data_IF_923874565781
#
_entry.id   IF_923874565781
#
_cell.length_a   1.000
_cell.length_b   1.000
_cell.length_c   1.000
_cell.angle_alpha   90.00
_cell.angle_beta   90.00
_cell.angle_gamma   90.00
#
_symmetry.space_group_name_H-M   'P 1'
#
loop_
_entity.id
_entity.type
_entity.pdbx_description
1 polymer ?
#
# COMPACT_ATOMS: atom_id res chain seq x y z
N UNK A 1 34.48 -62.44 -15.60
CA UNK A 1 34.24 -62.44 -13.87
C UNK A 1 34.08 -61.01 -13.38
N UNK A 2 34.74 -60.02 -14.41
CA UNK A 2 34.23 -58.84 -13.70
C UNK A 2 32.94 -58.19 -13.89
N UNK A 3 32.05 -58.40 -14.71
CA UNK A 3 30.60 -57.98 -15.07
C UNK A 3 29.70 -58.76 -13.81
N UNK A 4 29.62 -60.09 -13.15
CA UNK A 4 28.76 -60.34 -12.03
C UNK A 4 29.43 -59.49 -11.10
N UNK A 5 30.52 -58.99 -10.70
CA UNK A 5 30.76 -58.15 -9.78
C UNK A 5 30.04 -56.59 -9.65
N UNK A 6 29.78 -56.10 -11.03
CA UNK A 6 29.24 -55.03 -11.19
C UNK A 6 28.02 -55.08 -10.69
N UNK A 7 27.12 -56.01 -11.26
CA UNK A 7 25.84 -56.33 -11.16
C UNK A 7 25.23 -56.67 -9.73
N UNK A 8 26.33 -57.14 -9.08
CA UNK A 8 26.31 -57.56 -7.30
C UNK A 8 26.19 -56.04 -6.98
N UNK A 9 27.21 -54.99 -7.30
CA UNK A 9 27.17 -53.77 -6.85
C UNK A 9 26.13 -52.93 -7.03
N UNK A 10 25.43 -53.06 -8.37
CA UNK A 10 24.01 -52.16 -8.99
C UNK A 10 23.03 -53.07 -8.11
N UNK A 11 23.26 -54.79 -7.54
CA UNK A 11 22.21 -54.57 -6.77
C UNK A 11 21.84 -54.39 -5.09
N UNK A 12 23.19 -54.35 -5.09
CA UNK A 12 23.49 -53.89 -3.49
C UNK A 12 22.93 -52.15 -3.58
N UNK A 13 23.24 -51.69 -4.55
CA UNK A 13 23.07 -49.63 -4.46
C UNK A 13 21.36 -49.73 -4.69
N UNK A 14 20.81 -50.51 -5.26
CA UNK A 14 18.99 -50.66 -5.52
C UNK A 14 18.43 -50.70 -3.76
N UNK A 15 19.47 -51.95 -3.49
CA UNK A 15 18.97 -52.77 -2.41
C UNK A 15 18.74 -51.18 -0.91
N UNK A 16 20.24 -50.36 -1.13
CA UNK A 16 20.23 -49.51 -0.20
C UNK A 16 19.46 -48.02 -0.42
N UNK A 17 19.11 -48.23 -1.69
CA UNK A 17 18.20 -46.52 -2.03
C UNK A 17 16.60 -47.05 -2.00
N UNK A 18 16.54 -48.60 -1.59
CA UNK A 18 15.14 -48.58 -1.18
C UNK A 18 14.67 -48.64 0.33
N UNK A 19 16.03 -48.99 0.68
CA UNK A 19 15.91 -49.11 2.28
C UNK A 19 15.90 -47.52 2.77
N UNK A 20 16.75 -46.74 2.07
CA UNK A 20 16.66 -45.42 2.26
C UNK A 20 15.39 -44.54 1.92
N UNK A 21 14.74 -45.23 1.10
CA UNK A 21 12.95 -44.50 1.16
C UNK A 21 12.19 -45.11 2.04
N UNK A 22 12.42 -45.85 2.25
CA UNK A 22 11.79 -46.86 3.15
C UNK A 22 11.71 -45.89 4.59
N UNK A 23 13.13 -45.93 4.89
CA UNK A 23 13.03 -44.70 5.96
C UNK A 23 12.72 -43.58 6.29
N UNK A 24 13.18 -42.71 5.09
CA UNK A 24 12.72 -41.52 4.76
C UNK A 24 10.85 -41.10 4.92
N UNK A 25 9.98 -42.53 4.36
CA UNK A 25 8.82 -42.84 4.68
C UNK A 25 7.93 -42.71 6.00
N UNK A 26 8.87 -43.05 6.85
CA UNK A 26 8.76 -43.93 8.30
C UNK A 26 8.84 -42.51 9.18
N UNK A 27 10.06 -41.74 8.87
CA UNK A 27 10.30 -40.56 9.20
C UNK A 27 9.70 -39.16 8.82
N UNK A 28 8.49 -39.47 7.54
CA UNK A 28 7.71 -38.59 7.43
C UNK A 28 5.73 -38.91 8.39
N UNK A 29 6.01 -40.27 8.49
CA UNK A 29 4.51 -40.53 9.49
C UNK A 29 4.92 -40.18 10.82
N UNK A 30 6.41 -39.96 10.84
CA UNK A 30 6.34 -39.77 12.97
C UNK A 30 6.77 -38.36 13.20
N UNK A 31 6.19 -37.14 11.56
CA UNK A 31 6.18 -35.96 11.82
C UNK A 31 4.35 -35.44 11.97
N UNK A 32 3.89 -35.09 13.21
CA UNK A 32 2.79 -34.57 13.38
C UNK A 32 2.61 -32.96 12.31
N UNK A 33 2.41 -33.48 11.01
CA UNK A 33 2.04 -32.42 9.77
C UNK A 33 0.83 -32.93 9.91
N UNK A 34 -0.01 -32.81 9.67
CA UNK A 34 -1.49 -33.24 9.62
C UNK A 34 -1.56 -33.38 7.95
N UNK A 35 -2.32 -34.67 7.90
CA UNK A 35 -2.13 -35.02 6.32
C UNK A 35 -3.68 -34.00 5.65
N UNK A 36 -2.71 -33.02 5.00
CA UNK A 36 -3.92 -32.38 4.43
C UNK A 36 -4.35 -32.73 3.03
N UNK A 37 -4.94 -34.57 2.99
CA UNK A 37 -4.92 -35.39 2.10
C UNK A 37 -6.57 -34.14 1.61
N UNK A 38 -6.51 -33.57 0.33
CA UNK A 38 -7.43 -32.91 -0.74
C UNK A 38 -6.52 -31.86 -1.30
N UNK A 39 -6.48 -31.85 -2.51
CA UNK A 39 -5.58 -31.18 -3.57
C UNK A 39 -6.48 -30.07 -4.12
N UNK A 40 -7.76 -30.02 -3.33
CA UNK A 40 -8.93 -28.76 -3.47
C UNK A 40 -8.72 -27.59 -2.94
N UNK A 41 -8.27 -28.14 -1.12
CA UNK A 41 -8.37 -26.97 -0.03
C UNK A 41 -7.52 -25.91 -0.26
N UNK A 42 -6.17 -26.44 -0.82
CA UNK A 42 -5.42 -25.53 -0.67
C UNK A 42 -5.50 -24.57 -1.72
N UNK A 43 -6.44 -24.53 -2.75
CA UNK A 43 -6.67 -23.64 -4.16
C UNK A 43 -7.81 -22.34 -3.34
N UNK A 44 -8.76 -23.36 -2.38
CA UNK A 44 -9.58 -22.23 -1.96
C UNK A 44 -9.12 -21.51 -0.81
N UNK A 45 -7.99 -22.17 -0.05
CA UNK A 45 -7.54 -21.45 1.39
C UNK A 45 -6.52 -20.22 0.87
N UNK A 46 -5.64 -20.57 -0.30
CA UNK A 46 -5.26 -19.21 -0.90
C UNK A 46 -5.92 -18.53 -1.58
N UNK A 47 -7.36 -18.57 -1.84
CA UNK A 47 -8.29 -17.40 -2.71
C UNK A 47 -8.10 -16.25 -1.74
N UNK A 48 -8.73 -16.71 -0.34
CA UNK A 48 -8.56 -15.98 0.94
C UNK A 48 -7.90 -15.02 1.43
N UNK A 49 -5.88 -15.56 1.65
CA UNK A 49 -4.75 -14.90 1.61
C UNK A 49 -3.95 -14.56 0.32
N UNK A 50 -4.25 -13.07 0.09
CA UNK A 50 -3.27 -12.74 -0.48
C UNK A 50 -1.77 -13.10 -1.32
N UNK A 51 -1.56 -13.99 -1.56
CA UNK A 51 -0.27 -14.62 -1.90
C UNK A 51 -0.84 -15.47 -3.39
N UNK A 52 0.01 -15.34 -4.30
CA UNK A 52 0.47 -15.62 -5.51
C UNK A 52 0.51 -17.05 -5.64
N UNK A 53 -0.27 -17.70 -6.77
CA UNK A 53 -0.23 -19.14 -6.80
C UNK A 53 0.87 -19.00 -8.58
N UNK A 54 2.00 -20.23 -8.11
CA UNK A 54 2.65 -20.66 -9.46
C UNK A 54 1.91 -21.64 -10.07
N UNK A 55 1.91 -21.01 -11.35
CA UNK A 55 1.88 -22.58 -12.35
C UNK A 55 3.04 -22.57 -12.82
N UNK A 56 3.17 -24.00 -13.06
CA UNK A 56 4.33 -25.04 -13.36
C UNK A 56 4.97 -24.41 -14.37
N UNK A 57 4.42 -23.35 -15.34
CA UNK A 57 5.45 -22.61 -16.22
C UNK A 57 5.76 -21.22 -15.50
N UNK A 58 6.41 -20.87 -14.77
CA UNK A 58 7.16 -19.80 -14.63
C UNK A 58 6.74 -18.24 -14.48
N UNK A 59 5.13 -18.26 -15.13
CA UNK A 59 4.78 -17.07 -15.73
C UNK A 59 4.47 -16.42 -13.79
N UNK A 60 4.50 -14.94 -13.87
CA UNK A 60 4.47 -15.01 -12.38
C UNK A 60 2.56 -14.08 -12.47
N UNK A 61 1.32 -14.70 -12.00
CA UNK A 61 0.74 -14.17 -12.39
C UNK A 61 -0.25 -13.34 -11.08
N UNK A 62 0.50 -12.23 -11.04
CA UNK A 62 0.07 -10.84 -9.75
C UNK A 62 -1.73 -11.34 -9.51
N UNK A 63 -2.40 -10.95 -8.69
CA UNK A 63 -3.44 -10.91 -8.23
C UNK A 63 -3.77 -9.41 -9.08
N UNK A 64 -4.34 -9.89 -10.18
CA UNK A 64 -5.01 -8.62 -10.69
C UNK A 64 -6.63 -8.34 -10.14
N UNK A 65 -5.89 -7.59 -8.99
CA UNK A 65 -7.22 -7.35 -8.10
C UNK A 65 -7.71 -6.28 -8.82
N UNK A 66 -9.07 -6.32 -8.91
CA UNK A 66 -9.96 -5.58 -9.62
C UNK A 66 -10.27 -3.78 -8.97
N UNK A 67 -10.62 -2.85 -9.93
CA UNK A 67 -10.88 -1.32 -9.02
C UNK A 67 -11.24 -1.83 -8.00
N UNK A 68 -11.99 -1.43 -6.75
CA UNK A 68 -12.25 -1.57 -5.41
C UNK A 68 -12.99 -0.44 -6.04
N UNK A 69 -14.51 -0.15 -5.86
CA UNK A 69 -15.49 0.62 -5.64
C UNK A 69 -15.32 1.68 -4.25
N UNK A 70 -15.01 2.64 -5.01
CA UNK A 70 -14.98 3.82 -3.47
C UNK A 70 -15.80 4.68 -4.06
N UNK A 71 -16.20 5.53 -2.59
CA UNK A 71 -16.97 6.44 -1.95
C UNK A 71 -16.27 7.84 -1.70
N UNK A 72 -16.75 8.72 -2.15
CA UNK A 72 -16.56 10.38 -1.11
C UNK A 72 -17.39 10.59 -0.52
N UNK A 73 -16.76 10.88 0.74
CA UNK A 73 -17.25 10.92 1.93
C UNK A 73 -16.82 12.55 1.98
N UNK A 74 -17.75 13.40 2.86
CA UNK A 74 -16.61 14.85 3.33
C UNK A 74 -16.95 14.88 4.64
N UNK A 75 -16.70 15.03 5.74
CA UNK A 75 -15.80 15.30 6.77
C UNK A 75 -15.48 16.31 7.60
N UNK A 76 -14.90 16.70 8.79
CA UNK A 76 -14.05 17.35 9.66
C UNK A 76 -13.09 16.94 9.74
N UNK A 77 -11.91 17.92 9.92
CA UNK A 77 -10.57 17.34 10.07
C UNK A 77 -10.34 17.39 11.73
N UNK A 78 -10.25 16.58 12.62
CA UNK A 78 -9.94 17.03 14.03
C UNK A 78 -8.49 16.25 14.15
N UNK A 79 -7.89 16.77 15.81
CA UNK A 79 -6.62 15.84 15.98
C UNK A 79 -6.88 15.51 17.13
N UNK A 80 -6.86 13.85 17.42
CA UNK A 80 -6.89 13.43 18.83
C UNK A 80 -5.54 13.98 19.18
N UNK A 81 -5.55 14.70 20.61
CA UNK A 81 -4.57 15.28 20.99
C UNK A 81 -3.72 13.76 22.04
N UNK A 82 -4.55 12.84 22.63
CA UNK A 82 -3.65 12.07 23.18
C UNK A 82 -2.84 11.14 22.50
N UNK A 83 -3.25 10.77 21.41
CA UNK A 83 -2.29 9.59 20.32
C UNK A 83 -1.85 10.74 18.99
N UNK A 84 -2.24 12.19 19.01
CA UNK A 84 -1.56 12.98 18.01
C UNK A 84 -1.89 12.47 16.09
N UNK A 85 -3.09 11.63 16.16
CA UNK A 85 -3.32 11.36 15.34
C UNK A 85 -4.44 12.16 14.64
N UNK A 86 -4.33 12.37 12.90
CA UNK A 86 -5.67 13.20 12.20
C UNK A 86 -6.80 12.31 12.20
N UNK A 87 -7.78 12.63 12.20
CA UNK A 87 -8.65 11.87 12.35
C UNK A 87 -10.06 12.95 11.43
N UNK A 88 -10.25 11.82 10.53
CA UNK A 88 -11.67 12.31 9.79
C UNK A 88 -13.09 12.07 10.06
N UNK A 89 -13.97 13.46 10.82
CA UNK A 89 -15.46 13.43 11.21
C UNK A 89 -16.15 13.22 10.57
N UNK A 90 -16.93 12.24 9.82
CA UNK A 90 -17.99 12.43 8.81
C UNK A 90 -19.06 11.56 9.23
N UNK A 91 -20.33 11.96 9.13
CA UNK A 91 -21.54 12.28 9.52
C UNK A 91 -22.09 10.44 9.66
N UNK A 92 -21.60 9.40 9.22
CA UNK A 92 -21.38 7.94 9.67
C UNK A 92 -20.54 7.18 10.57
N UNK A 93 -18.88 7.75 10.20
CA UNK A 93 -17.93 7.04 11.50
C UNK A 93 -17.13 8.22 10.99
N UNK A 94 -15.91 8.00 12.37
CA UNK A 94 -14.79 8.47 11.96
C UNK A 94 -13.51 7.71 11.57
N UNK A 95 -12.82 8.18 10.74
CA UNK A 95 -11.55 7.97 9.78
C UNK A 95 -10.15 8.22 10.57
N UNK A 96 -9.39 7.81 10.29
CA UNK A 96 -7.89 7.83 10.60
C UNK A 96 -7.45 8.31 8.99
N UNK A 97 -6.80 9.24 8.81
CA UNK A 97 -5.97 9.66 7.91
C UNK A 97 -4.31 9.88 7.83
N UNK A 98 -3.64 9.69 7.13
CA UNK A 98 -2.21 10.17 7.18
C UNK A 98 -2.00 11.42 7.20
N UNK A 99 -1.06 11.48 8.52
CA UNK A 99 -0.31 12.94 8.52
C UNK A 99 0.30 13.68 7.20
N UNK A 100 0.63 12.70 6.05
CA UNK A 100 1.81 13.29 4.99
C UNK A 100 0.72 13.91 4.27
N UNK A 101 -0.80 13.35 4.12
CA UNK A 101 -1.51 13.67 3.31
C UNK A 101 -2.02 15.01 3.84
N UNK A 102 -2.32 15.36 5.28
CA UNK A 102 -2.69 16.65 6.13
C UNK A 102 -1.37 17.94 5.74
N UNK A 103 -0.31 17.46 6.09
CA UNK A 103 0.60 18.49 5.40
C UNK A 103 0.48 18.75 4.23
N UNK A 104 0.25 17.98 3.32
CA UNK A 104 0.54 18.22 2.25
C UNK A 104 -0.55 19.50 1.25
N UNK A 105 -1.56 19.11 1.90
CA UNK A 105 -2.75 19.71 1.58
C UNK A 105 -2.95 21.03 2.53
N UNK A 106 -2.08 21.25 3.81
CA UNK A 106 -2.22 22.28 4.36
C UNK A 106 -3.50 22.11 5.55
N UNK A 107 -4.15 21.17 5.77
CA UNK A 107 -5.01 21.17 6.55
C UNK A 107 -5.09 22.03 7.70
N UNK A 108 -5.84 22.73 8.64
CA UNK A 108 -6.05 22.57 9.91
C UNK A 108 -7.26 22.42 10.21
N UNK A 109 -7.19 22.18 12.00
CA UNK A 109 -8.29 20.82 12.28
C UNK A 109 -9.28 21.95 12.27
N UNK A 110 -10.74 21.35 12.16
CA UNK A 110 -12.02 22.31 11.93
C UNK A 110 -12.54 22.30 9.97
N UNK A 111 -10.93 22.02 8.91
CA UNK A 111 -11.41 22.42 7.76
C UNK A 111 -12.28 21.07 7.42
N UNK A 112 -13.12 21.44 6.27
CA UNK A 112 -13.52 20.16 5.36
C UNK A 112 -12.89 19.41 4.76
N UNK A 113 -12.84 18.57 4.82
CA UNK A 113 -12.22 17.50 3.86
C UNK A 113 -13.01 16.13 2.93
N UNK A 114 -12.32 15.86 2.21
CA UNK A 114 -13.06 14.81 1.25
C UNK A 114 -12.22 13.76 1.35
N UNK A 115 -12.21 12.83 1.57
CA UNK A 115 -11.76 11.45 2.11
C UNK A 115 -12.58 10.56 1.23
N UNK A 116 -11.47 9.18 0.48
CA UNK A 116 -11.85 8.60 -0.05
C UNK A 116 -12.22 7.41 0.70
N UNK A 117 -13.28 6.60 0.61
CA UNK A 117 -13.14 5.41 2.03
C UNK A 117 -14.22 4.43 0.50
N UNK A 118 -13.62 2.86 0.61
CA UNK A 118 -14.32 1.93 -0.04
C UNK A 118 -15.44 1.51 0.43
N UNK A 119 -16.29 1.17 -0.45
CA UNK A 119 -18.15 1.21 -0.48
C UNK A 119 -18.34 0.16 0.55
N UNK A 120 -17.40 -1.01 0.60
CA UNK A 120 -17.75 -2.23 2.07
C UNK A 120 -17.78 -1.80 3.38
N UNK A 121 -17.22 -0.36 3.51
CA UNK A 121 -17.43 0.97 4.53
C UNK A 121 -16.36 -0.39 5.98
N UNK A 122 -15.82 -1.08 5.58
CA UNK A 122 -14.53 -1.95 6.92
C UNK A 122 -13.59 -1.23 7.49
N UNK A 123 -12.80 -0.36 6.45
CA UNK A 123 -11.64 0.43 6.76
C UNK A 123 -11.88 1.77 7.63
N UNK A 124 -10.99 1.24 8.65
CA UNK A 124 -10.83 2.49 9.90
C UNK A 124 -10.09 3.56 8.90
N UNK A 125 -9.22 3.16 8.25
CA UNK A 125 -8.46 4.36 7.74
C UNK A 125 -8.69 5.10 5.74
N UNK A 126 -8.81 6.07 5.99
CA UNK A 126 -9.55 6.88 4.83
C UNK A 126 -8.56 7.54 4.14
N UNK A 127 -8.46 7.77 2.56
CA UNK A 127 -7.18 9.02 1.81
C UNK A 127 -7.81 9.77 1.74
N UNK A 128 -7.05 10.92 1.75
CA UNK A 128 -7.52 12.56 1.94
C UNK A 128 -7.24 12.44 0.31
N UNK A 129 -8.55 12.91 -0.23
CA UNK A 129 -8.09 13.71 -1.42
C UNK A 129 -8.39 15.15 -1.78
N UNK A 130 -9.07 15.86 -1.22
CA UNK A 130 -8.88 17.37 -1.27
C UNK A 130 -9.35 18.18 0.39
N UNK A 131 -8.38 19.02 0.40
CA UNK A 131 -8.96 19.92 2.04
C UNK A 131 -9.92 21.54 1.60
N UNK A 132 -11.19 21.53 1.78
CA UNK A 132 -11.99 22.94 1.45
C UNK A 132 -11.36 23.70 2.45
N UNK A 133 -10.51 24.94 2.45
CA UNK A 133 -10.58 25.81 3.24
C UNK A 133 -11.18 26.70 2.62
N UNK A 134 -11.81 27.54 4.14
CA UNK A 134 -12.93 28.77 3.70
C UNK A 134 -12.02 29.91 3.76
N UNK A 135 -11.84 30.54 2.30
CA UNK A 135 -11.33 31.26 2.14
C UNK A 135 -12.24 32.13 2.83
N UNK A 136 -11.36 32.84 3.85
CA UNK A 136 -12.24 34.47 4.06
C UNK A 136 -11.34 35.27 3.34
N UNK A 137 -12.41 35.86 1.98
CA UNK A 137 -12.18 36.96 1.43
C UNK A 137 -11.78 37.76 1.71
N UNK A 138 -10.25 37.85 1.62
CA UNK A 138 -9.57 39.18 1.60
C UNK A 138 -8.39 39.19 0.80
N UNK A 139 -8.11 38.80 -0.24
CA UNK A 139 -7.12 38.76 -1.44
C UNK A 139 -7.33 38.68 -2.80
N UNK A 140 -7.82 40.29 -2.99
CA UNK A 140 -8.09 41.12 -4.37
C UNK A 140 -6.72 42.65 -4.39
N UNK A 141 -5.59 42.48 -4.01
CA UNK A 141 -4.96 43.44 -4.06
C UNK A 141 -3.72 43.33 -4.75
N UNK A 142 -4.18 43.45 -6.30
CA UNK A 142 -2.95 43.29 -7.65
C UNK A 142 -1.79 44.48 -6.97
N UNK A 143 -0.12 44.12 -6.82
CA UNK A 143 0.64 44.80 -6.67
C UNK A 143 0.79 45.67 -7.79
N UNK A 144 1.03 47.28 -7.18
CA UNK A 144 1.66 48.73 -7.89
C UNK A 144 2.89 47.85 -8.83
N UNK A 145 2.84 48.11 -10.05
CA UNK A 145 3.85 47.82 -10.85
C UNK A 145 4.69 48.88 -11.08
N UNK A 146 6.03 48.87 -11.18
CA UNK A 146 7.37 49.72 -11.12
C UNK A 146 7.92 50.76 -10.86
N UNK A 147 9.20 50.57 -10.33
CA UNK A 147 9.68 51.82 -9.64
C UNK A 147 9.88 52.63 -11.10
N UNK A 148 9.66 53.81 -11.54
CA UNK A 148 10.28 54.67 -12.45
C UNK A 148 12.02 55.24 -12.04
N UNK A 149 12.49 54.89 -13.17
CA UNK A 149 14.14 55.17 -13.05
C UNK A 149 14.00 56.78 -12.60
N UNK A 150 14.75 56.96 -11.52
CA UNK A 150 14.85 58.60 -10.97
C UNK A 150 16.53 58.42 -11.92
N UNK A 151 16.56 59.42 -13.12
CA UNK A 151 17.96 59.80 -13.65
C UNK A 151 17.45 60.88 -14.77
N UNK A 152 17.57 62.07 -14.23
CA UNK A 152 18.15 63.11 -15.09
C UNK A 152 18.54 64.36 -13.76
N UNK A 153 19.59 64.56 -13.41
CA UNK A 153 20.17 65.57 -12.85
C UNK A 153 20.65 66.64 -13.54
N UNK A 154 20.81 67.96 -14.18
CA UNK A 154 21.39 69.06 -14.40
C UNK A 154 20.62 69.24 -16.17
N UNK A 155 20.24 70.63 -15.64
CA UNK A 155 20.41 71.71 -16.95
C UNK A 155 19.81 72.83 -16.57
N UNK A 156 20.90 73.82 -15.35
CA UNK A 156 20.79 75.43 -15.92
C UNK A 156 19.36 75.96 -15.93
N UNK A 157 19.82 76.72 -14.34
CA UNK A 157 19.13 78.25 -14.36
C UNK A 157 19.97 78.80 -15.17
N UNK A 158 19.79 79.74 -16.35
CA UNK A 158 20.04 80.67 -16.89
C UNK A 158 19.34 82.24 -17.31
N UNK A 159 19.07 82.89 -16.12
CA UNK A 159 18.31 84.30 -16.55
C UNK A 159 19.33 85.41 -16.03
N UNK A 160 19.73 85.95 -16.07
CA UNK A 160 20.54 87.18 -15.67
C UNK A 160 21.83 87.56 -16.60
#
# INVERSE_FOLDING_TARGET
>A
MADIKKLGLIRQLIEAAEQSLARAQSLLEDTPIQKATGNTDILERAKATGKASIRRFGSFVYKQIGPVERVRLIGTLMRDESTNEYLVLSAERTFRVLLASVTYFKGEVGDEVVVLVPKSQSGEWAAVENIIKKIDSEATEAKPGRPAKAGDLDDLDATG
#
